data_IF_269408862813
#
_entry.id   IF_269408862813
#
_cell.length_a   1.000
_cell.length_b   1.000
_cell.length_c   1.000
_cell.angle_alpha   90.00
_cell.angle_beta   90.00
_cell.angle_gamma   90.00
#
_symmetry.space_group_name_H-M   'P 1'
#
loop_
_entity.id
_entity.type
_entity.pdbx_description
1 polymer ?
#
# COMPACT_ATOMS: atom_id res chain seq x y z
N UNK A 1 -17.35 19.54 4.39
CA UNK A 1 -16.20 19.44 5.54
C UNK A 1 -17.17 18.70 6.42
N UNK A 2 -16.82 17.41 6.51
CA UNK A 2 -17.14 16.35 7.28
C UNK A 2 -16.40 16.55 8.72
N UNK A 3 -17.00 16.45 9.84
CA UNK A 3 -16.58 16.87 11.27
C UNK A 3 -15.22 15.77 11.17
N UNK A 4 -14.53 16.34 12.21
CA UNK A 4 -12.87 16.00 12.94
C UNK A 4 -13.42 15.01 13.90
N UNK A 5 -13.10 13.93 14.13
CA UNK A 5 -13.67 12.96 15.18
C UNK A 5 -12.01 13.51 16.02
N UNK A 6 -12.80 13.69 17.19
CA UNK A 6 -11.38 14.24 18.21
C UNK A 6 -10.21 13.12 18.58
N UNK A 7 -9.20 13.66 19.15
CA UNK A 7 -8.19 12.93 19.21
C UNK A 7 -8.54 12.52 20.51
N UNK A 8 -8.87 11.14 20.74
CA UNK A 8 -9.04 10.65 22.03
C UNK A 8 -7.44 10.26 22.97
N UNK A 9 -6.79 10.98 23.84
CA UNK A 9 -5.82 10.69 24.60
C UNK A 9 -5.68 9.23 25.18
N UNK A 10 -4.75 8.40 24.75
CA UNK A 10 -4.59 7.55 25.12
C UNK A 10 -5.43 6.21 24.02
N UNK A 11 -5.44 6.57 23.07
CA UNK A 11 -6.54 5.45 22.10
C UNK A 11 -5.58 4.98 20.99
N UNK A 12 -5.53 4.18 20.78
CA UNK A 12 -4.74 3.11 19.59
C UNK A 12 -5.23 4.01 18.35
N UNK A 13 -6.26 4.62 17.79
CA UNK A 13 -6.64 5.15 16.87
C UNK A 13 -6.38 6.26 17.20
N UNK A 14 -5.53 7.34 16.86
CA UNK A 14 -5.08 8.64 16.78
C UNK A 14 -5.58 9.45 15.76
N UNK A 15 -5.84 9.21 14.37
CA UNK A 15 -7.27 10.36 13.35
C UNK A 15 -7.08 9.06 12.22
N UNK A 16 -8.61 9.46 11.80
CA UNK A 16 -9.47 8.84 10.68
C UNK A 16 -9.79 9.94 9.71
N UNK A 17 -8.94 9.66 8.75
CA UNK A 17 -9.89 10.73 7.56
C UNK A 17 -9.07 10.62 6.33
N UNK A 18 -9.66 11.00 5.15
CA UNK A 18 -9.25 10.72 4.00
C UNK A 18 -8.13 11.20 3.09
N UNK A 19 -7.39 10.87 2.11
CA UNK A 19 -6.48 11.73 1.31
C UNK A 19 -6.37 11.06 0.02
N UNK A 20 -6.37 12.44 -0.63
CA UNK A 20 -6.43 12.31 -2.34
C UNK A 20 -5.63 12.70 -2.66
N UNK A 21 -4.84 11.69 -4.15
CA UNK A 21 -3.65 11.70 -4.86
C UNK A 21 -3.80 12.94 -5.67
N UNK A 22 -2.74 13.66 -6.10
CA UNK A 22 -2.84 14.23 -7.78
C UNK A 22 -3.08 13.51 -8.91
N UNK A 23 -4.19 13.77 -9.63
CA UNK A 23 -3.84 12.78 -10.62
C UNK A 23 -5.17 11.54 -9.98
N UNK A 24 -5.67 10.84 -8.69
CA UNK A 24 -6.40 10.30 -8.39
C UNK A 24 -7.32 11.03 -7.37
N UNK A 25 -7.88 12.03 -8.29
CA UNK A 25 -9.32 12.95 -7.16
C UNK A 25 -10.57 11.90 -7.36
N UNK A 26 -10.78 10.96 -7.96
CA UNK A 26 -12.20 10.60 -7.83
C UNK A 26 -11.87 8.88 -7.47
N UNK A 27 -10.84 8.87 -6.47
CA UNK A 27 -9.98 7.63 -5.54
C UNK A 27 -9.55 8.20 -3.84
N UNK A 28 -10.80 8.58 -3.21
CA UNK A 28 -10.39 9.09 -2.02
C UNK A 28 -9.89 7.33 -1.21
N UNK A 29 -8.60 7.58 -0.52
CA UNK A 29 -7.46 6.91 0.08
C UNK A 29 -8.77 6.85 1.41
N UNK A 30 -8.81 6.38 1.97
CA UNK A 30 -9.14 6.47 3.74
C UNK A 30 -7.92 6.09 4.64
N UNK A 31 -7.81 6.99 5.53
CA UNK A 31 -6.59 6.78 6.72
C UNK A 31 -6.62 6.96 7.34
N UNK A 32 -5.92 5.93 8.50
CA UNK A 32 -5.88 5.69 10.15
C UNK A 32 -5.08 5.82 10.24
N UNK A 33 -4.30 6.99 11.17
CA UNK A 33 -3.33 6.72 12.04
C UNK A 33 -3.46 6.30 13.50
N UNK A 34 -2.24 5.80 13.93
CA UNK A 34 -2.27 4.71 14.91
C UNK A 34 -1.74 5.27 15.97
N UNK A 35 -1.30 4.77 16.95
CA UNK A 35 0.07 4.75 17.82
C UNK A 35 -0.19 2.99 18.29
N UNK A 36 1.25 2.39 17.29
CA UNK A 36 1.63 0.85 18.11
C UNK A 36 1.60 0.53 19.28
N UNK A 37 1.99 1.30 20.39
CA UNK A 37 2.52 1.31 22.28
C UNK A 37 1.25 1.57 22.44
N UNK A 38 -0.36 2.04 22.04
CA UNK A 38 -1.55 1.84 22.66
C UNK A 38 -2.09 0.85 22.08
N UNK A 39 -1.37 0.19 21.53
CA UNK A 39 -2.04 -1.47 21.10
C UNK A 39 -2.39 -2.38 22.31
N UNK A 40 -3.22 -2.72 22.10
CA UNK A 40 -3.47 -4.07 22.70
C UNK A 40 -4.98 -5.21 22.18
N UNK A 41 -4.79 -6.29 22.82
CA UNK A 41 -5.86 -7.43 21.93
C UNK A 41 -7.34 -7.39 22.38
N UNK A 42 -8.07 -6.31 23.33
CA UNK A 42 -9.18 -5.62 23.30
C UNK A 42 -9.57 -4.41 22.71
N UNK A 43 -8.38 -4.01 21.84
CA UNK A 43 -8.67 -2.57 20.63
C UNK A 43 -9.24 -3.62 19.53
N UNK A 44 -9.28 -4.86 19.51
CA UNK A 44 -10.31 -5.92 18.42
C UNK A 44 -11.97 -5.70 18.70
N UNK A 45 -12.04 -5.54 20.05
CA UNK A 45 -13.62 -5.41 20.33
C UNK A 45 -14.04 -4.16 20.63
N UNK A 46 -13.25 -3.60 21.48
CA UNK A 46 -13.45 -1.88 21.15
C UNK A 46 -13.74 -1.19 19.71
N UNK A 47 -13.30 -1.68 18.44
CA UNK A 47 -13.41 -1.75 17.59
C UNK A 47 -14.04 -2.29 16.55
N UNK A 48 -14.82 -3.07 17.30
CA UNK A 48 -15.83 -4.08 16.60
C UNK A 48 -15.02 -4.59 15.31
N UNK A 49 -14.11 -5.09 15.25
CA UNK A 49 -12.95 -5.85 13.98
C UNK A 49 -13.05 -7.33 14.38
N UNK A 50 -13.45 -8.48 14.17
CA UNK A 50 -12.60 -9.92 14.46
C UNK A 50 -11.35 -10.64 14.37
N UNK A 51 -10.61 -10.46 14.98
CA UNK A 51 -9.33 -11.14 15.32
C UNK A 51 -9.34 -12.60 14.32
N UNK A 52 -9.04 -12.42 13.28
CA UNK A 52 -9.09 -14.00 12.40
C UNK A 52 -8.24 -14.79 13.35
N UNK A 53 -8.82 -15.99 13.24
CA UNK A 53 -7.80 -17.77 14.00
C UNK A 53 -6.57 -17.20 13.49
N UNK A 54 -6.28 -17.54 12.14
CA UNK A 54 -4.99 -17.06 11.21
C UNK A 54 -3.71 -16.01 11.76
N UNK A 55 -4.67 -14.84 12.65
CA UNK A 55 -3.76 -14.31 13.27
C UNK A 55 -3.22 -14.10 14.96
N UNK A 56 -4.24 -15.23 15.30
CA UNK A 56 -3.80 -15.71 17.18
C UNK A 56 -2.04 -16.24 17.17
N UNK A 57 -1.92 -15.13 18.43
CA UNK A 57 -0.23 -15.63 18.28
C UNK A 57 1.15 -14.85 17.58
N UNK A 58 0.02 -13.94 16.93
CA UNK A 58 0.86 -13.03 15.70
C UNK A 58 1.21 -12.01 17.11
N UNK A 59 2.62 -11.25 16.51
CA UNK A 59 3.07 -10.04 17.27
C UNK A 59 2.08 -9.08 17.46
N UNK A 60 2.62 -8.39 18.26
CA UNK A 60 1.52 -7.17 18.52
C UNK A 60 1.59 -5.78 17.58
N UNK A 61 2.49 -5.69 17.18
CA UNK A 61 3.11 -4.87 15.86
C UNK A 61 1.95 -5.31 15.08
N UNK A 62 1.86 -6.85 14.34
CA UNK A 62 1.28 -7.27 13.62
C UNK A 62 0.14 -7.74 13.66
N UNK A 63 -0.84 -7.05 14.85
CA UNK A 63 -1.92 -7.13 15.05
C UNK A 63 -2.54 -5.90 15.22
N UNK A 64 -1.69 -5.09 15.50
CA UNK A 64 -2.00 -3.35 15.98
C UNK A 64 -1.91 -2.98 14.13
N UNK A 65 -0.98 -3.33 12.90
CA UNK A 65 -1.25 -3.06 11.71
C UNK A 65 -1.91 -3.53 10.46
N UNK A 66 -2.92 -4.69 11.25
CA UNK A 66 -3.80 -5.78 11.13
C UNK A 66 -5.06 -4.72 11.25
N UNK A 67 -5.11 -4.50 12.66
CA UNK A 67 -6.54 -3.84 12.98
C UNK A 67 -6.68 -2.16 12.55
N UNK A 68 -5.25 -1.71 11.96
CA UNK A 68 -5.47 -0.08 11.67
C UNK A 68 -6.22 -0.18 10.30
N UNK A 69 -5.68 -1.44 9.18
CA UNK A 69 -5.48 -1.64 7.73
C UNK A 69 -7.47 -2.26 7.39
N UNK A 70 -7.64 -2.88 8.39
CA UNK A 70 -9.17 -2.97 8.34
C UNK A 70 -10.03 -1.92 8.81
N UNK A 71 -9.89 -1.39 10.15
CA UNK A 71 -10.32 0.18 10.17
C UNK A 71 -10.39 1.19 8.62
N UNK A 72 -9.65 1.41 8.11
CA UNK A 72 -9.47 2.41 7.25
C UNK A 72 -10.15 1.26 6.00
N UNK A 73 -10.50 -0.09 5.70
CA UNK A 73 -11.30 -0.79 5.14
C UNK A 73 -12.29 -0.24 5.00
N UNK A 74 -12.94 -0.71 6.50
CA UNK A 74 -14.27 0.05 6.61
C UNK A 74 -14.67 1.12 6.18
N UNK A 75 -13.73 1.95 6.71
CA UNK A 75 -15.00 3.26 6.43
C UNK A 75 -14.40 3.86 5.19
N UNK A 76 -13.21 2.67 3.87
CA UNK A 76 -13.63 3.20 2.59
C UNK A 76 -14.29 2.77 1.97
N UNK A 77 -15.44 1.28 2.08
CA UNK A 77 -16.46 0.19 1.64
C UNK A 77 -17.71 1.50 2.46
N UNK A 78 -17.41 2.04 3.67
CA UNK A 78 -18.95 3.23 4.06
C UNK A 78 -19.68 4.09 3.03
N UNK A 79 -18.70 4.58 1.92
CA UNK A 79 -19.71 5.29 0.65
C UNK A 79 -20.32 4.52 -0.04
N UNK A 80 -20.33 3.37 -0.16
CA UNK A 80 -20.56 2.15 -1.04
C UNK A 80 -21.69 1.46 -0.34
N UNK A 81 -22.41 1.71 1.03
CA UNK A 81 -22.89 1.25 1.74
C UNK A 81 -22.63 -0.07 2.81
N UNK A 82 -21.18 -0.51 2.14
CA UNK A 82 -20.50 -1.63 3.39
C UNK A 82 -19.93 -2.02 4.23
N UNK A 83 -19.82 -0.73 4.75
CA UNK A 83 -19.22 -0.35 6.57
C UNK A 83 -19.79 -1.34 7.37
N UNK A 84 -20.43 -2.64 7.17
CA UNK A 84 -20.59 -3.55 7.67
C UNK A 84 -20.26 -4.95 7.48
N UNK A 85 -19.43 -4.60 6.30
CA UNK A 85 -18.66 -5.90 5.29
C UNK A 85 -17.08 -6.40 6.47
N UNK A 86 -17.11 -7.35 6.13
CA UNK A 86 -15.71 -7.83 6.37
C UNK A 86 -14.76 -8.07 5.59
N UNK A 87 -13.83 -7.60 5.26
CA UNK A 87 -13.02 -7.71 4.30
C UNK A 87 -11.57 -8.92 5.18
N UNK A 88 -12.14 -10.28 4.92
CA UNK A 88 -11.86 -11.16 5.30
C UNK A 88 -10.23 -11.48 4.60
N UNK A 89 -9.45 -12.46 5.19
CA UNK A 89 -7.90 -13.22 4.68
C UNK A 89 -7.88 -13.79 3.76
N UNK A 90 -7.54 -14.34 2.25
CA UNK A 90 -7.52 -15.09 1.78
C UNK A 90 -6.57 -16.33 1.71
N UNK A 91 -6.40 -17.29 1.24
CA UNK A 91 -5.35 -18.40 1.20
C UNK A 91 -4.12 -17.89 1.22
N UNK A 92 -3.71 -16.94 0.18
CA UNK A 92 -2.14 -16.11 0.15
C UNK A 92 -2.16 -14.77 0.67
N UNK A 93 -3.03 -14.39 1.64
CA UNK A 93 -2.93 -13.36 2.53
C UNK A 93 -3.07 -12.18 2.18
N UNK A 94 -4.19 -11.94 0.54
CA UNK A 94 -4.91 -11.12 0.58
C UNK A 94 -6.11 -10.25 0.98
N UNK A 95 -6.42 -9.70 0.60
CA UNK A 95 -7.86 -9.31 1.21
C UNK A 95 -8.93 -9.68 0.51
N UNK A 96 -10.19 -10.26 1.00
CA UNK A 96 -10.93 -10.42 0.36
C UNK A 96 -11.99 -9.74 0.64
N UNK A 97 -12.25 -9.03 -0.61
CA UNK A 97 -13.10 -7.87 -1.04
C UNK A 97 -14.63 -8.68 -0.97
N UNK A 98 -15.80 -7.29 -0.85
CA UNK A 98 -17.16 -7.89 -0.75
C UNK A 98 -16.91 -7.82 -2.60
N UNK A 99 -18.48 -8.83 -2.77
CA UNK A 99 -18.65 -8.81 -4.32
C UNK A 99 -18.52 -7.79 -4.92
N UNK A 100 -17.96 -7.18 -6.26
CA UNK A 100 -18.08 -6.40 -6.89
C UNK A 100 -17.29 -5.36 -6.56
N UNK A 101 -16.58 -5.06 -5.48
CA UNK A 101 -16.00 -4.03 -5.12
C UNK A 101 -14.20 -4.83 -5.25
N UNK A 102 -13.06 -4.17 -5.58
CA UNK A 102 -11.97 -4.16 -5.34
C UNK A 102 -11.48 -3.32 -4.60
N UNK A 103 -10.17 -3.52 -3.74
CA UNK A 103 -9.46 -2.94 -3.19
C UNK A 103 -8.27 -2.90 -2.90
N UNK A 104 -7.10 -2.17 -2.34
CA UNK A 104 -5.95 -2.38 -1.73
C UNK A 104 -5.78 -1.86 -0.54
N UNK A 105 -5.04 -2.58 0.65
CA UNK A 105 -4.73 -1.85 1.47
C UNK A 105 -3.08 -2.02 2.03
N UNK A 106 -2.44 -0.80 2.50
CA UNK A 106 -1.05 -0.84 2.73
C UNK A 106 -0.68 -0.50 4.22
N UNK A 107 -0.40 -0.97 4.92
CA UNK A 107 0.26 0.07 6.14
C UNK A 107 1.90 0.45 6.30
N UNK A 108 2.53 1.54 7.23
CA UNK A 108 3.69 1.46 7.56
C UNK A 108 4.02 2.15 8.99
N UNK A 109 5.07 2.88 9.10
CA UNK A 109 5.46 3.59 10.74
C UNK A 109 6.42 4.47 9.85
N UNK A 110 5.59 5.71 9.55
CA UNK A 110 5.94 6.72 9.23
C UNK A 110 6.53 7.65 10.27
N UNK A 111 7.85 8.23 10.55
CA UNK A 111 8.14 9.36 11.20
C UNK A 111 7.49 9.02 12.80
N UNK A 112 7.72 7.42 13.32
CA UNK A 112 7.36 7.42 14.45
C UNK A 112 5.90 6.98 14.70
N UNK A 113 5.23 7.35 13.70
CA UNK A 113 3.63 7.04 13.95
C UNK A 113 2.92 5.82 13.07
N UNK A 114 2.14 4.42 13.75
CA UNK A 114 1.77 4.01 12.40
C UNK A 114 0.93 4.64 11.52
N UNK A 115 0.81 4.00 10.65
CA UNK A 115 -0.39 4.51 9.30
C UNK A 115 -0.63 3.73 8.49
N UNK A 116 -2.05 3.12 8.41
CA UNK A 116 -2.56 2.04 7.52
C UNK A 116 -3.44 3.47 6.36
N UNK A 117 -3.52 2.58 5.22
CA UNK A 117 -3.97 3.47 4.27
C UNK A 117 -5.13 2.32 3.61
N UNK A 118 -6.04 2.66 2.96
CA UNK A 118 -7.49 1.65 1.80
C UNK A 118 -7.77 2.59 1.17
N UNK A 119 -7.76 2.08 0.14
CA UNK A 119 -8.47 2.41 -1.07
C UNK A 119 -9.69 1.38 -1.83
N UNK A 120 -10.51 1.77 -2.38
CA UNK A 120 -11.92 1.20 -2.54
C UNK A 120 -12.56 1.55 -3.75
N UNK A 121 -12.91 0.90 -4.91
CA UNK A 121 -13.90 1.37 -5.88
C UNK A 121 -14.41 0.26 -6.58
N UNK A 122 -15.69 0.38 -7.36
CA UNK A 122 -15.95 -1.06 -8.38
C UNK A 122 -14.86 -2.01 -8.76
N UNK A 123 -15.11 -3.38 -8.99
CA UNK A 123 -13.91 -3.53 -9.54
C UNK A 123 -13.76 -3.32 -10.95
N UNK A 124 -12.98 -2.86 -11.71
CA UNK A 124 -13.00 -2.35 -13.47
C UNK A 124 -11.64 -3.39 -13.76
N UNK A 125 -10.55 -4.06 -13.37
CA UNK A 125 -9.39 -4.66 -13.08
C UNK A 125 -8.40 -4.47 -12.42
N UNK A 126 -8.57 -4.16 -11.06
CA UNK A 126 -7.46 -4.43 -10.19
C UNK A 126 -7.38 -3.26 -9.68
N UNK A 127 -6.52 -2.78 -8.58
CA UNK A 127 -6.05 -1.90 -7.33
C UNK A 127 -5.06 -2.59 -6.70
N UNK A 128 -3.73 -1.92 -6.94
CA UNK A 128 -2.68 -1.86 -5.71
C UNK A 128 -2.15 -0.58 -5.06
N UNK A 129 -2.26 -0.39 -3.74
CA UNK A 129 -1.86 0.69 -3.22
C UNK A 129 -0.56 0.14 -1.64
N UNK A 130 0.60 0.95 -2.20
CA UNK A 130 1.14 0.73 -1.10
C UNK A 130 1.83 1.97 -0.69
N UNK A 131 2.53 1.37 0.60
CA UNK A 131 3.07 2.48 1.80
C UNK A 131 4.46 2.30 2.77
N UNK A 132 5.22 2.50 2.19
CA UNK A 132 6.92 2.43 2.47
C UNK A 132 7.48 3.78 3.01
N UNK A 133 7.77 3.39 4.31
CA UNK A 133 8.96 4.26 5.13
C UNK A 133 10.03 4.79 4.19
N UNK A 134 10.93 6.01 4.32
CA UNK A 134 11.90 5.94 3.32
C UNK A 134 13.28 5.21 4.03
N UNK A 135 13.62 4.15 3.13
CA UNK A 135 14.81 3.64 3.85
C UNK A 135 15.74 4.49 4.02
N UNK A 136 16.74 4.42 5.11
CA UNK A 136 18.35 4.66 4.99
C UNK A 136 19.49 4.06 4.03
N UNK A 137 20.41 4.98 3.73
CA UNK A 137 21.11 4.33 2.48
C UNK A 137 21.91 3.54 2.99
N UNK A 138 22.14 2.60 4.32
CA UNK A 138 22.94 1.46 4.52
C UNK A 138 21.72 0.34 4.12
N UNK A 139 20.09 0.64 4.55
CA UNK A 139 18.91 -0.52 3.88
C UNK A 139 19.29 -0.77 2.54
N UNK A 140 19.11 0.75 1.78
CA UNK A 140 19.19 0.67 0.72
C UNK A 140 20.16 -0.09 -0.30
N UNK A 141 21.01 0.12 0.45
CA UNK A 141 22.72 -0.84 0.17
C UNK A 141 22.66 -2.41 0.21
N UNK A 142 21.65 -2.85 1.60
CA UNK A 142 21.40 -4.09 1.19
C UNK A 142 20.53 -4.55 0.73
N UNK A 143 19.23 -4.02 0.30
CA UNK A 143 18.02 -4.54 -0.08
C UNK A 143 17.92 -4.18 -2.04
N UNK A 144 18.66 -3.36 -2.33
CA UNK A 144 18.80 -2.99 -3.92
C UNK A 144 18.48 -4.36 -5.15
N UNK A 145 19.68 -5.29 -4.47
CA UNK A 145 19.50 -6.75 -5.71
C UNK A 145 18.12 -7.27 -5.24
N UNK A 146 17.65 -7.32 -4.40
CA UNK A 146 16.73 -7.92 -4.66
C UNK A 146 15.27 -7.48 -4.98
N UNK A 147 15.23 -6.43 -4.96
CA UNK A 147 14.11 -4.90 -5.85
C UNK A 147 14.23 -4.91 -7.34
N UNK A 148 15.65 -4.76 -7.53
CA UNK A 148 16.34 -4.47 -9.24
C UNK A 148 16.78 -4.63 -9.44
N UNK A 149 17.46 -5.13 -10.75
CA UNK A 149 18.72 -5.33 -11.62
C UNK A 149 19.71 -4.87 -11.82
N UNK A 150 20.75 -4.57 -12.10
CA UNK A 150 22.11 -3.57 -11.96
C UNK A 150 21.62 -2.59 -13.53
N UNK A 151 20.48 -3.06 -14.41
CA UNK A 151 20.71 -1.89 -15.08
C UNK A 151 19.93 -0.48 -14.70
N UNK A 152 18.65 -1.53 -14.28
CA UNK A 152 17.53 -0.34 -13.31
C UNK A 152 18.37 0.15 -12.37
N UNK A 153 19.32 -0.22 -11.36
CA UNK A 153 20.12 0.40 -10.22
C UNK A 153 20.96 1.47 -11.26
N UNK A 154 21.52 1.43 -12.12
CA UNK A 154 22.36 2.54 -13.02
C UNK A 154 21.46 3.53 -13.28
N UNK A 155 20.06 2.97 -13.63
CA UNK A 155 18.91 4.40 -14.44
C UNK A 155 18.69 4.97 -13.11
N UNK A 156 18.39 4.35 -12.29
CA UNK A 156 17.84 5.70 -10.95
C UNK A 156 19.34 5.96 -10.42
N UNK A 157 20.44 5.85 -10.14
CA UNK A 157 21.71 6.70 -10.06
C UNK A 157 21.58 7.68 -10.59
N UNK A 158 21.15 7.50 -12.41
CA UNK A 158 21.34 8.68 -13.25
C UNK A 158 19.98 9.41 -13.33
N UNK A 159 18.89 9.00 -12.92
CA UNK A 159 17.25 9.58 -12.77
C UNK A 159 16.48 10.15 -11.23
N UNK A 160 17.64 9.78 -10.59
CA UNK A 160 16.28 10.64 -9.10
C UNK A 160 16.85 11.85 -9.19
N UNK A 161 18.18 12.83 -9.50
CA UNK A 161 18.03 13.91 -9.72
C UNK A 161 16.89 14.71 -10.16
N UNK A 162 16.36 14.18 -11.25
CA UNK A 162 15.15 14.44 -11.88
C UNK A 162 14.27 14.79 -11.30
N UNK A 163 13.71 14.16 -10.05
CA UNK A 163 12.43 13.60 -9.05
C UNK A 163 12.95 14.72 -8.04
N UNK A 164 13.90 14.91 -7.90
CA UNK A 164 14.44 15.64 -6.64
C UNK A 164 14.25 14.85 -5.06
N UNK A 165 14.84 13.12 -5.70
CA UNK A 165 14.77 12.25 -4.44
C UNK A 165 16.42 11.89 -4.58
N UNK A 166 16.48 11.60 -3.07
CA UNK A 166 18.24 11.18 -2.80
C UNK A 166 18.14 9.49 -3.03
N UNK A 167 19.02 8.82 -3.91
CA UNK A 167 19.20 7.47 -4.16
C UNK A 167 18.41 6.41 -3.36
N UNK A 168 18.40 6.48 -1.72
CA UNK A 168 17.76 5.73 -1.15
C UNK A 168 15.98 6.08 -1.45
N UNK A 169 15.73 7.37 -1.70
CA UNK A 169 13.79 7.43 -1.82
C UNK A 169 13.64 6.85 -3.04
N UNK A 170 14.65 7.43 -3.93
CA UNK A 170 14.30 6.73 -5.37
C UNK A 170 14.04 5.33 -5.44
N UNK A 171 15.23 4.17 -4.22
CA UNK A 171 14.84 2.94 -4.14
C UNK A 171 13.72 2.80 -3.54
N UNK A 172 13.41 3.25 -2.75
CA UNK A 172 11.31 3.23 -2.19
C UNK A 172 11.08 3.06 -2.52
N UNK A 173 10.60 4.18 -3.54
CA UNK A 173 9.70 4.41 -4.97
C UNK A 173 9.31 3.40 -5.52
N UNK A 174 10.64 3.15 -5.92
CA UNK A 174 10.55 1.88 -6.97
C UNK A 174 10.35 0.47 -6.08
N UNK A 175 11.01 0.01 -4.89
CA UNK A 175 10.32 -0.76 -4.50
C UNK A 175 8.74 -0.57 -3.75
N UNK A 176 8.17 0.22 -3.59
CA UNK A 176 6.84 0.70 -3.47
C UNK A 176 6.02 0.47 -4.76
N UNK A 177 6.43 0.96 -5.31
CA UNK A 177 5.83 0.86 -6.98
C UNK A 177 5.16 -0.67 -7.27
N UNK A 178 6.88 -1.69 -7.04
CA UNK A 178 6.14 -2.86 -7.35
C UNK A 178 5.45 -3.19 -6.68
N UNK A 179 5.22 -3.16 -5.28
CA UNK A 179 4.50 -3.77 -4.22
C UNK A 179 3.01 -3.51 -4.64
N UNK A 180 2.85 -2.49 -5.17
CA UNK A 180 1.00 -1.34 -5.63
C UNK A 180 1.47 -2.67 -6.70
N UNK A 181 1.57 -3.11 -7.76
CA UNK A 181 2.00 -3.64 -9.38
C UNK A 181 1.56 -5.06 -8.78
N UNK A 182 2.27 -5.23 -7.46
CA UNK A 182 2.45 -7.19 -6.97
C UNK A 182 0.67 -7.33 -6.85
N UNK A 183 0.10 -6.08 -6.04
CA UNK A 183 -0.97 -5.87 -5.09
C UNK A 183 -2.22 -6.03 -6.49
N UNK A 184 -1.91 -5.21 -7.48
CA UNK A 184 -3.15 -4.90 -8.11
C UNK A 184 -2.92 -5.94 -9.26
N UNK A 185 -1.89 -6.67 -9.16
CA UNK A 185 -2.25 -7.24 -10.55
C UNK A 185 -2.39 -9.16 -10.43
N UNK A 186 -2.33 -9.95 -8.69
CA UNK A 186 -2.80 -10.91 -7.77
C UNK A 186 -3.83 -11.29 -8.43
N UNK A 187 -5.00 -10.49 -7.97
CA UNK A 187 -6.35 -11.19 -8.28
C UNK A 187 -6.22 -11.68 -9.90
N UNK A 188 -5.56 -11.15 -10.65
CA UNK A 188 -5.43 -11.69 -12.16
C UNK A 188 -4.24 -12.66 -12.08
N UNK A 189 -3.44 -12.97 -11.47
CA UNK A 189 -2.42 -13.71 -11.48
C UNK A 189 -2.18 -14.67 -10.83
N UNK A 190 -3.07 -14.98 -9.95
CA UNK A 190 -3.47 -15.79 -8.74
C UNK A 190 -2.15 -16.76 -8.63
N UNK A 191 -0.86 -16.22 -8.55
CA UNK A 191 0.18 -16.68 -8.16
C UNK A 191 1.36 -15.77 -7.75
N UNK A 192 2.21 -16.19 -6.70
CA UNK A 192 3.45 -15.08 -6.86
C UNK A 192 4.40 -14.67 -7.62
N UNK A 193 4.46 -13.59 -8.22
CA UNK A 193 5.63 -13.34 -9.21
C UNK A 193 6.34 -12.30 -8.38
N UNK A 194 8.15 -12.42 -8.60
CA UNK A 194 9.17 -11.57 -7.77
C UNK A 194 8.96 -9.87 -8.44
N UNK A 195 9.73 -8.99 -7.61
CA UNK A 195 10.06 -7.83 -8.15
C UNK A 195 11.31 -7.68 -9.63
N UNK A 196 12.10 -8.54 -9.51
CA UNK A 196 12.98 -8.95 -10.61
C UNK A 196 12.05 -9.25 -12.10
N UNK A 197 10.58 -9.86 -12.40
CA UNK A 197 9.67 -9.92 -13.50
C UNK A 197 9.51 -8.42 -13.51
N UNK A 198 9.48 -7.62 -13.01
CA UNK A 198 8.93 -6.16 -13.33
C UNK A 198 10.60 -5.00 -13.43
N UNK A 199 10.53 -4.27 -14.14
CA UNK A 199 11.30 -3.06 -14.39
C UNK A 199 10.62 -1.96 -14.08
N UNK A 200 11.48 -0.78 -13.87
CA UNK A 200 10.86 0.13 -13.70
C UNK A 200 11.26 1.03 -15.10
N UNK A 201 10.67 1.95 -15.66
CA UNK A 201 11.03 2.64 -17.12
C UNK A 201 11.03 4.56 -16.60
N UNK A 202 10.62 4.65 -16.18
CA UNK A 202 10.70 6.43 -15.97
C UNK A 202 9.60 6.46 -14.77
N UNK A 203 10.33 7.74 -14.06
CA UNK A 203 9.48 8.39 -13.50
C UNK A 203 9.19 9.84 -13.55
N UNK A 204 8.18 10.77 -12.91
CA UNK A 204 8.14 11.96 -12.88
C UNK A 204 7.77 12.71 -11.37
N UNK A 205 7.33 13.81 -11.34
CA UNK A 205 6.97 13.91 -9.66
C UNK A 205 6.03 13.54 -9.16
N UNK A 206 5.20 12.35 -10.13
CA UNK A 206 4.16 11.85 -9.76
C UNK A 206 3.64 10.97 -10.58
N UNK A 207 4.10 10.48 -10.99
CA UNK A 207 4.02 8.80 -12.00
C UNK A 207 5.18 7.93 -11.95
N UNK A 208 5.00 7.10 -11.61
CA UNK A 208 6.18 5.93 -12.28
C UNK A 208 5.15 4.76 -13.16
N UNK A 209 6.59 4.70 -13.94
CA UNK A 209 6.13 3.47 -15.01
C UNK A 209 6.74 2.46 -14.84
N UNK A 210 6.65 1.43 -14.76
CA UNK A 210 6.63 0.21 -14.81
C UNK A 210 6.28 -0.86 -15.69
N UNK A 211 7.40 -2.07 -16.40
CA UNK A 211 7.24 -2.84 -17.49
C UNK A 211 7.10 -4.43 -16.82
N UNK A 212 6.34 -5.00 -17.41
CA UNK A 212 7.16 -6.63 -16.97
C UNK A 212 8.07 -7.48 -17.79
N UNK A 213 8.99 -7.70 -17.48
CA UNK A 213 9.93 -8.18 -18.33
C UNK A 213 9.73 -9.70 -18.68
N UNK A 214 9.13 -10.20 -18.30
CA UNK A 214 8.27 -11.63 -18.60
C UNK A 214 6.97 -11.99 -18.96
N UNK A 215 6.19 -13.10 -19.09
CA UNK A 215 4.89 -12.64 -19.20
C UNK A 215 4.26 -13.45 -18.15
N UNK A 216 3.04 -13.26 -17.46
CA UNK A 216 2.38 -13.41 -16.00
C UNK A 216 1.42 -14.10 -16.00
N UNK A 217 0.47 -14.01 -17.41
CA UNK A 217 -0.40 -14.37 -18.11
C UNK A 217 -0.68 -13.99 -19.97
N UNK A 218 -1.22 -14.59 -20.53
CA UNK A 218 -1.74 -14.73 -21.86
C UNK A 218 -2.24 -13.02 -21.93
N UNK A 219 -3.14 -12.15 -21.19
CA UNK A 219 -3.46 -11.08 -21.37
C UNK A 219 -2.09 -9.89 -20.26
N UNK A 220 -1.14 -10.55 -19.79
CA UNK A 220 0.12 -9.64 -18.90
C UNK A 220 1.03 -10.10 -19.56
N UNK A 221 1.79 -9.98 -20.85
CA UNK A 221 2.64 -10.60 -21.63
C UNK A 221 3.96 -9.63 -21.38
N UNK A 222 4.98 -10.29 -21.48
CA UNK A 222 6.52 -9.22 -21.63
C UNK A 222 6.34 -8.11 -22.36
N UNK A 223 7.10 -7.47 -21.58
CA UNK A 223 6.70 -5.77 -22.04
C UNK A 223 5.12 -4.71 -21.72
N UNK A 224 4.55 -5.99 -21.21
CA UNK A 224 2.89 -4.72 -21.03
C UNK A 224 3.64 -4.18 -20.04
N UNK A 225 3.17 -2.72 -19.82
CA UNK A 225 3.06 -1.54 -18.88
C UNK A 225 2.49 -0.98 -18.12
N UNK A 226 2.50 -0.70 -16.53
CA UNK A 226 1.31 0.09 -16.01
C UNK A 226 2.19 1.35 -15.73
N UNK A 227 1.39 2.61 -15.93
CA UNK A 227 1.75 4.00 -14.88
C UNK A 227 1.08 3.76 -13.76
N UNK A 228 1.73 3.95 -12.27
CA UNK A 228 1.77 4.44 -11.08
C UNK A 228 1.59 5.64 -10.47
N UNK A 229 0.77 5.69 -10.16
CA UNK A 229 0.80 7.57 -9.37
C UNK A 229 1.42 7.43 -7.99
N UNK A 230 2.27 8.46 -7.52
CA UNK A 230 2.88 8.55 -5.98
C UNK A 230 2.87 9.80 -5.64
N UNK A 231 3.42 9.69 -4.35
CA UNK A 231 3.03 10.98 -3.40
C UNK A 231 4.35 10.72 -2.40
N UNK A 232 4.86 11.59 -2.26
CA UNK A 232 5.97 11.49 -1.19
C UNK A 232 4.98 12.20 0.33
N UNK A 233 5.45 11.44 1.43
CA UNK A 233 4.86 11.89 2.64
C UNK A 233 5.72 12.02 3.81
N UNK A 234 5.11 12.62 4.70
CA UNK A 234 6.48 12.55 5.89
C UNK A 234 6.40 11.51 6.42
N UNK A 235 8.00 11.09 6.03
CA UNK A 235 8.72 10.46 6.70
C UNK A 235 8.82 8.75 5.60
N UNK A 236 7.77 8.87 4.35
CA UNK A 236 8.08 7.81 3.61
C UNK A 236 7.12 8.32 2.12
N UNK A 237 6.84 7.29 0.92
CA UNK A 237 6.29 7.09 0.25
C UNK A 237 4.93 6.48 0.14
N UNK A 238 3.91 6.84 -0.83
CA UNK A 238 2.67 6.28 -1.17
C UNK A 238 2.44 6.09 -2.91
N UNK A 239 2.32 4.88 -3.05
CA UNK A 239 2.54 4.65 -4.59
C UNK A 239 0.96 3.82 -4.69
N UNK A 240 -0.08 4.50 -5.80
CA UNK A 240 -0.92 3.92 -6.18
C UNK A 240 -1.34 3.53 -7.69
N UNK A 241 -1.61 2.13 -8.00
CA UNK A 241 -1.98 1.92 -8.92
C UNK A 241 -3.17 1.32 -9.47
N UNK A 242 -4.08 2.15 -10.73
CA UNK A 242 -5.37 1.26 -11.06
C UNK A 242 -4.94 0.70 -12.53
N UNK A 243 -5.72 -0.31 -12.54
CA UNK A 243 -5.71 -1.17 -13.93
C UNK A 243 -7.34 -0.95 -14.45
#
# INVERSE_FOLDING_TARGET
MLPRCPSLDGSFVRQSDTLCLPGLETLPLHRVSFDPAAFSPECFGAQGIILPASLQGAAPKRLGEFLAGRLAAREALRPFGLAGSTVAIGSAREPLWPRGMEGSISHSQLAGRGLALCGVRPAEGGMGLDLEAWLDGDQGAQLWPGIMDGEEWGRLEAGVHDAQLSLAEGLTLVFSAKESLFKGLYPRVGRYFDFLDARWLAMTAQTLTLELKCPLTPTLPAGWRATLHWQALPGGVLTVLLL
#
